data_IF_258471460456
#
_entry.id   IF_258471460456
#
_cell.length_a   1.000
_cell.length_b   1.000
_cell.length_c   1.000
_cell.angle_alpha   90.00
_cell.angle_beta   90.00
_cell.angle_gamma   90.00
#
_symmetry.space_group_name_H-M   'P 1'
#
loop_
_entity.id
_entity.type
_entity.pdbx_description
1 polymer ?
#
# COMPACT_ATOMS: atom_id res chain seq x y z
N UNK A 1 -12.53 -20.60 12.17
CA UNK A 1 -11.22 -20.57 11.38
C UNK A 1 -11.98 -22.39 10.91
N UNK A 2 -11.65 -22.32 9.34
CA UNK A 2 -12.18 -23.54 8.46
C UNK A 2 -11.65 -24.78 8.31
N UNK A 3 -11.86 -25.85 8.76
CA UNK A 3 -11.49 -27.25 9.00
C UNK A 3 -10.40 -27.23 7.65
N UNK A 4 -9.50 -27.83 7.67
CA UNK A 4 -8.70 -27.89 6.57
C UNK A 4 -9.07 -28.59 5.13
N UNK A 5 -9.46 -29.77 5.06
CA UNK A 5 -10.16 -30.17 4.30
C UNK A 5 -11.21 -29.24 2.91
N UNK A 6 -12.02 -28.79 3.86
CA UNK A 6 -12.87 -27.41 3.06
C UNK A 6 -11.99 -26.50 2.75
N UNK A 7 -10.86 -25.92 3.60
CA UNK A 7 -10.28 -24.80 3.00
C UNK A 7 -9.38 -25.33 1.86
N UNK A 8 -8.70 -26.57 1.93
CA UNK A 8 -7.86 -26.90 0.68
C UNK A 8 -8.75 -27.19 -0.88
N UNK A 9 -10.12 -28.13 -0.63
CA UNK A 9 -11.06 -27.90 -1.61
C UNK A 9 -10.78 -26.22 -2.05
N UNK A 10 -11.09 -25.64 -1.35
CA UNK A 10 -11.72 -24.29 -1.71
C UNK A 10 -10.78 -23.52 -2.48
N UNK A 11 -9.49 -23.63 -2.05
CA UNK A 11 -8.12 -23.13 -2.41
C UNK A 11 -7.96 -23.72 -3.62
N UNK A 12 -8.12 -25.06 -4.02
CA UNK A 12 -7.52 -25.68 -5.26
C UNK A 12 -8.70 -25.44 -6.44
N UNK A 13 -10.23 -25.50 -6.05
CA UNK A 13 -10.87 -25.01 -6.91
C UNK A 13 -10.67 -23.71 -7.77
N UNK A 14 -10.28 -22.49 -6.91
CA UNK A 14 -10.24 -21.19 -7.25
C UNK A 14 -9.01 -20.22 -7.12
N UNK A 15 -7.88 -20.71 -6.88
CA UNK A 15 -6.58 -20.71 -6.91
C UNK A 15 -6.17 -19.78 -8.06
N UNK A 16 -6.40 -21.08 -9.24
CA UNK A 16 -5.74 -20.35 -10.53
C UNK A 16 -7.22 -18.96 -11.17
N UNK A 17 -8.51 -19.34 -10.72
CA UNK A 17 -8.90 -18.12 -11.51
C UNK A 17 -8.73 -16.65 -10.48
N UNK A 18 -8.49 -16.53 -9.22
CA UNK A 18 -7.97 -15.12 -8.51
C UNK A 18 -6.38 -15.02 -8.66
N UNK A 19 -5.82 -15.95 -9.24
CA UNK A 19 -4.35 -15.55 -9.28
C UNK A 19 -4.52 -14.71 -11.05
N UNK A 20 -4.83 -15.20 -11.70
CA UNK A 20 -5.42 -14.61 -13.38
C UNK A 20 -5.97 -13.43 -13.20
N UNK A 21 -7.29 -13.39 -12.31
CA UNK A 21 -7.55 -11.95 -12.17
C UNK A 21 -7.09 -10.67 -11.13
N UNK A 22 -6.14 -11.55 -10.55
CA UNK A 22 -5.37 -10.69 -9.84
C UNK A 22 -4.11 -10.04 -10.53
N UNK A 23 -3.75 -10.86 -11.37
CA UNK A 23 -2.45 -10.57 -12.45
C UNK A 23 -3.15 -9.68 -13.67
N UNK A 24 -4.06 -9.83 -14.07
CA UNK A 24 -4.68 -8.95 -15.29
C UNK A 24 -5.00 -7.52 -13.89
N UNK A 25 -5.17 -7.70 -12.71
CA UNK A 25 -5.33 -6.07 -12.09
C UNK A 25 -3.72 -5.54 -12.33
N UNK A 26 -2.91 -6.01 -11.38
CA UNK A 26 -1.84 -5.71 -10.76
C UNK A 26 -0.64 -5.90 -11.88
N UNK A 27 -0.34 -6.14 -13.16
CA UNK A 27 0.12 -6.07 -13.98
C UNK A 27 1.99 -6.97 -13.13
N UNK A 28 1.96 -7.53 -11.75
CA UNK A 28 3.03 -8.05 -10.91
C UNK A 28 2.70 -9.14 -10.52
N UNK A 29 3.60 -10.49 -10.62
CA UNK A 29 3.05 -11.25 -10.00
C UNK A 29 3.35 -11.52 -8.81
N UNK A 30 4.27 -11.11 -7.95
CA UNK A 30 4.40 -11.23 -6.49
C UNK A 30 3.19 -10.75 -5.95
N UNK A 31 2.97 -9.03 -6.09
CA UNK A 31 1.95 -8.67 -5.23
C UNK A 31 0.58 -9.40 -5.60
N UNK A 32 0.13 -9.95 -7.13
CA UNK A 32 -0.37 -10.76 -7.39
C UNK A 32 -1.24 -12.33 -6.22
N UNK A 33 0.38 -12.70 -6.00
CA UNK A 33 0.37 -13.57 -5.31
C UNK A 33 -0.08 -13.37 -3.91
N UNK A 34 0.67 -12.43 -3.61
CA UNK A 34 0.28 -11.88 -1.85
C UNK A 34 -1.05 -11.01 -2.15
N UNK A 35 -1.82 -11.23 -2.82
CA UNK A 35 -3.53 -10.23 -2.86
C UNK A 35 -4.02 -11.47 -2.82
N UNK A 36 -4.12 -12.72 -3.26
CA UNK A 36 -4.55 -13.77 -3.03
C UNK A 36 -4.20 -14.62 -2.14
N UNK A 37 -3.33 -14.65 -1.33
CA UNK A 37 -2.88 -14.69 -0.26
C UNK A 37 -3.41 -14.02 1.08
N UNK A 38 -3.55 -13.38 0.63
CA UNK A 38 -4.35 -12.02 2.24
C UNK A 38 -5.95 -12.77 2.00
N UNK A 39 -6.24 -12.95 1.02
CA UNK A 39 -7.89 -13.20 0.55
C UNK A 39 -8.08 -14.39 1.46
N UNK A 40 -7.40 -15.62 1.19
CA UNK A 40 -7.46 -16.71 1.60
C UNK A 40 -6.85 -17.03 2.88
N UNK A 41 -6.35 -16.50 3.41
CA UNK A 41 -5.92 -15.93 4.63
C UNK A 41 -6.99 -15.79 5.58
N UNK A 42 -7.95 -14.15 5.30
CA UNK A 42 -9.14 -14.08 5.34
C UNK A 42 -10.46 -14.88 5.46
N UNK A 43 -10.24 -15.76 4.62
CA UNK A 43 -11.21 -16.73 4.33
C UNK A 43 -10.82 -17.95 5.27
N UNK A 44 -9.64 -18.43 5.20
CA UNK A 44 -9.07 -19.05 6.48
C UNK A 44 -9.82 -19.20 8.00
N UNK A 45 -9.81 -17.57 8.47
CA UNK A 45 -10.18 -17.25 9.73
C UNK A 45 -11.50 -17.16 9.90
N UNK A 46 -12.10 -16.25 8.47
CA UNK A 46 -13.44 -15.76 9.26
C UNK A 46 -14.55 -16.24 8.18
N UNK A 47 -14.30 -17.33 7.42
CA UNK A 47 -15.49 -18.04 6.55
C UNK A 47 -15.67 -17.53 5.33
N UNK A 48 -16.49 -18.14 4.63
CA UNK A 48 -17.29 -17.30 3.88
C UNK A 48 -18.64 -16.91 3.96
N UNK A 49 -19.35 -16.17 4.33
CA UNK A 49 -20.78 -16.14 4.61
C UNK A 49 -21.97 -16.77 3.92
N UNK A 50 -22.68 -17.35 4.36
CA UNK A 50 -23.58 -18.55 3.67
C UNK A 50 -24.23 -17.82 2.28
N UNK A 51 -24.72 -16.19 2.45
CA UNK A 51 -25.37 -16.34 1.61
C UNK A 51 -24.54 -15.83 0.20
N UNK A 52 -23.47 -16.29 0.12
CA UNK A 52 -22.46 -16.49 -0.90
C UNK A 52 -21.86 -17.70 -1.90
N UNK A 53 -22.38 -17.69 -2.88
CA UNK A 53 -21.51 -18.84 -3.89
C UNK A 53 -19.52 -18.34 -3.60
N UNK A 54 -19.03 -19.17 -2.96
CA UNK A 54 -17.86 -18.78 -2.27
C UNK A 54 -17.21 -18.91 -3.85
N UNK A 55 -16.57 -19.11 -5.17
CA UNK A 55 -16.15 -18.46 -6.08
C UNK A 55 -16.56 -17.15 -6.58
N UNK A 56 -17.86 -16.71 -6.80
CA UNK A 56 -18.17 -15.19 -6.41
C UNK A 56 -17.68 -14.37 -5.41
N UNK A 57 -17.73 -14.75 -4.47
CA UNK A 57 -17.36 -14.15 -3.38
C UNK A 57 -16.02 -13.72 -3.56
N UNK A 58 -15.44 -15.16 -3.55
CA UNK A 58 -13.61 -14.77 -3.65
C UNK A 58 -13.08 -13.97 -4.88
N UNK A 59 -13.87 -13.88 -5.93
CA UNK A 59 -13.13 -13.08 -7.13
C UNK A 59 -13.34 -11.74 -6.95
N UNK A 60 -14.66 -11.48 -5.88
CA UNK A 60 -15.21 -10.12 -5.90
C UNK A 60 -13.73 -9.42 -4.43
N UNK A 61 -13.78 -9.90 -3.96
CA UNK A 61 -12.54 -10.06 -2.62
C UNK A 61 -11.24 -10.03 -2.88
N UNK A 62 -10.73 -10.56 -4.12
CA UNK A 62 -9.47 -10.49 -5.04
C UNK A 62 -9.62 -8.91 -5.65
N UNK A 63 -10.84 -9.01 -6.28
CA UNK A 63 -10.62 -7.61 -7.07
C UNK A 63 -10.92 -6.43 -6.24
N UNK A 64 -11.60 -6.59 -4.83
CA UNK A 64 -11.10 -5.64 -4.23
C UNK A 64 -10.01 -5.15 -3.48
N UNK A 65 -9.29 -6.73 -2.69
CA UNK A 65 -7.71 -6.47 -2.88
C UNK A 65 -7.08 -5.63 -3.67
N UNK A 66 -7.13 -6.08 -5.04
CA UNK A 66 -6.53 -5.49 -6.28
C UNK A 66 -6.82 -4.15 -6.70
N UNK A 67 -7.81 -3.65 -6.53
CA UNK A 67 -8.64 -2.13 -5.97
C UNK A 67 -7.95 -1.34 -4.70
N UNK A 68 -7.67 -2.05 -3.84
CA UNK A 68 -7.47 -1.05 -2.71
C UNK A 68 -5.94 -1.06 -2.68
N UNK A 69 -4.91 -2.16 -3.33
CA UNK A 69 -3.67 -1.54 -3.90
C UNK A 69 -3.33 -0.75 -5.27
N UNK A 70 -3.86 -0.81 -5.96
CA UNK A 70 -4.23 -0.01 -7.15
C UNK A 70 -4.05 1.50 -6.45
N UNK A 71 -5.57 1.30 -6.05
CA UNK A 71 -5.73 2.64 -4.93
C UNK A 71 -4.77 3.26 -4.06
N UNK A 72 -3.52 2.59 -3.28
CA UNK A 72 -2.81 2.66 -2.81
C UNK A 72 -1.55 3.16 -3.64
N UNK A 73 -1.55 2.50 -4.57
CA UNK A 73 -0.07 2.84 -5.86
C UNK A 73 -0.77 4.08 -6.39
N UNK A 74 -1.88 4.24 -6.63
CA UNK A 74 -2.62 5.51 -7.61
C UNK A 74 -2.48 6.90 -6.43
N UNK A 75 -2.18 6.40 -5.07
CA UNK A 75 -2.04 7.99 -4.20
C UNK A 75 -0.50 7.39 -3.75
N UNK A 76 -0.11 6.67 -4.24
CA UNK A 76 1.80 6.70 -3.90
C UNK A 76 2.08 7.12 -5.40
N UNK A 77 1.71 6.87 -6.54
CA UNK A 77 1.96 7.90 -7.75
C UNK A 77 2.02 9.16 -7.65
N UNK A 78 0.73 9.25 -7.27
CA UNK A 78 0.07 11.07 -7.11
C UNK A 78 1.61 11.80 -5.81
N UNK A 79 1.58 10.98 -4.56
CA UNK A 79 2.76 11.30 -3.56
C UNK A 79 3.86 11.48 -4.15
N UNK A 80 4.46 10.58 -5.48
CA UNK A 80 5.75 10.14 -6.12
C UNK A 80 5.56 11.23 -7.20
N UNK A 81 4.55 11.95 -7.64
CA UNK A 81 4.56 13.07 -8.39
C UNK A 81 4.18 14.38 -8.24
N UNK A 82 3.44 14.00 -6.52
CA UNK A 82 3.67 15.39 -5.95
C UNK A 82 5.39 15.57 -5.13
N UNK A 83 6.02 14.27 -5.22
CA UNK A 83 7.59 14.85 -4.89
C UNK A 83 8.25 14.01 -5.82
N UNK A 84 8.92 15.03 -7.10
CA UNK A 84 9.61 14.21 -8.02
C UNK A 84 10.83 12.86 -7.47
N UNK A 85 10.61 11.99 -7.84
CA UNK A 85 11.34 10.90 -7.29
C UNK A 85 11.28 10.29 -9.14
N UNK A 86 12.46 10.22 -9.75
CA UNK A 86 12.60 10.16 -11.22
C UNK A 86 11.91 8.73 -11.80
N UNK A 87 10.88 9.07 -12.72
CA UNK A 87 10.83 7.87 -13.52
C UNK A 87 10.54 8.43 -15.11
N UNK A 88 10.43 9.53 -15.01
CA UNK A 88 10.48 10.22 -16.62
C UNK A 88 11.34 11.23 -16.52
N UNK A 89 11.60 10.65 -17.96
CA UNK A 89 13.29 11.50 -18.74
C UNK A 89 11.85 12.34 -19.20
N UNK A 90 12.05 13.59 -18.21
CA UNK A 90 11.87 14.97 -19.11
C UNK A 90 12.74 15.88 -18.15
N UNK A 91 13.67 16.54 -18.83
CA UNK A 91 15.24 17.55 -18.31
C UNK A 91 14.24 18.59 -17.82
N UNK A 92 13.54 18.28 -16.31
CA UNK A 92 13.62 19.99 -15.30
C UNK A 92 14.92 20.40 -15.08
N UNK A 93 15.35 21.35 -14.61
CA UNK A 93 16.52 22.06 -14.57
C UNK A 93 16.79 21.46 -13.49
N UNK A 94 18.51 21.16 -13.04
CA UNK A 94 18.88 20.48 -11.83
C UNK A 94 18.81 21.59 -10.87
N UNK A 95 18.65 22.51 -10.99
CA UNK A 95 18.39 23.75 -9.82
C UNK A 95 17.18 23.59 -8.84
N UNK A 96 16.15 23.63 -10.06
CA UNK A 96 14.63 22.76 -9.32
C UNK A 96 14.51 21.81 -7.82
N UNK A 97 14.99 20.50 -8.34
CA UNK A 97 14.86 19.29 -7.91
C UNK A 97 15.71 19.50 -6.52
N UNK A 98 16.70 19.91 -6.57
CA UNK A 98 17.84 19.90 -5.42
C UNK A 98 17.21 20.86 -4.35
N UNK A 99 16.36 22.05 -4.88
CA UNK A 99 15.99 23.24 -4.10
C UNK A 99 14.69 22.44 -2.95
N UNK A 100 13.77 21.46 -4.18
CA UNK A 100 12.41 20.96 -3.42
C UNK A 100 13.02 19.68 -2.48
N UNK A 101 13.77 19.16 -2.76
CA UNK A 101 14.26 17.89 -1.55
C UNK A 101 14.82 18.66 -0.40
N UNK A 102 16.18 19.67 -0.70
CA UNK A 102 16.23 20.45 0.85
C UNK A 102 15.20 20.99 1.57
N UNK A 103 14.13 21.72 0.88
CA UNK A 103 12.89 22.21 1.44
C UNK A 103 12.28 21.10 2.53
N UNK A 104 12.00 20.03 1.99
CA UNK A 104 11.35 18.68 2.90
C UNK A 104 12.17 18.32 3.98
N UNK A 105 13.45 18.06 3.42
CA UNK A 105 14.42 17.90 4.71
C UNK A 105 13.68 18.88 5.95
N UNK A 106 14.34 20.17 5.59
CA UNK A 106 13.91 21.12 6.37
C UNK A 106 12.55 20.99 7.00
N UNK A 107 11.33 20.63 6.02
CA UNK A 107 10.20 20.72 6.86
C UNK A 107 9.76 19.65 8.01
N UNK A 108 10.55 18.70 7.16
CA UNK A 108 10.50 17.38 8.08
C UNK A 108 11.46 17.45 9.70
N UNK A 109 12.63 18.27 9.64
CA UNK A 109 13.63 18.63 10.80
C UNK A 109 12.35 19.85 11.37
N UNK A 110 11.95 20.21 10.90
CA UNK A 110 11.31 21.44 12.03
C UNK A 110 9.78 21.45 12.58
N UNK A 111 9.41 20.75 11.54
CA UNK A 111 7.30 20.55 11.47
C UNK A 111 7.47 19.19 11.88
N UNK A 112 7.68 18.39 11.73
CA UNK A 112 7.23 17.07 11.83
C UNK A 112 7.40 16.59 13.21
N UNK A 113 6.30 15.87 13.59
CA UNK A 113 6.08 15.47 14.82
C UNK A 113 7.28 14.22 15.02
N UNK A 114 8.15 13.73 15.84
CA UNK A 114 8.95 12.92 16.57
C UNK A 114 8.15 11.92 15.54
N UNK A 115 7.25 10.59 16.23
CA UNK A 115 6.55 9.82 15.62
C UNK A 115 6.03 9.75 14.17
N UNK A 116 5.90 10.90 13.46
CA UNK A 116 5.92 11.18 12.18
C UNK A 116 6.83 11.24 11.41
N UNK A 117 7.62 11.73 12.06
CA UNK A 117 9.26 11.67 11.04
C UNK A 117 9.75 10.26 10.88
N UNK A 118 9.38 9.11 12.28
CA UNK A 118 9.97 8.34 12.03
C UNK A 118 9.13 7.01 11.36
N UNK A 119 8.00 7.16 10.84
CA UNK A 119 7.08 6.81 10.01
C UNK A 119 7.74 7.03 8.71
N UNK A 120 7.32 8.32 8.80
CA UNK A 120 8.11 8.79 7.41
C UNK A 120 9.30 7.86 6.84
N UNK A 121 10.23 8.51 7.62
CA UNK A 121 11.47 7.64 7.15
C UNK A 121 12.05 6.48 6.79
N UNK A 122 10.72 5.43 8.01
CA UNK A 122 11.19 3.76 7.94
C UNK A 122 9.90 3.62 6.43
N UNK A 123 9.18 4.75 5.64
CA UNK A 123 8.51 3.87 4.74
C UNK A 123 9.23 5.24 3.85
N UNK A 124 10.09 5.94 3.91
CA UNK A 124 10.87 6.48 2.21
C UNK A 124 12.52 6.30 2.44
N UNK A 125 12.95 6.50 3.79
CA UNK A 125 14.31 6.10 3.32
C UNK A 125 14.77 4.50 3.59
N UNK A 126 13.63 3.40 4.21
CA UNK A 126 13.91 2.59 4.41
C UNK A 126 13.23 1.36 3.66
N UNK A 127 12.40 2.11 3.10
CA UNK A 127 11.08 1.22 2.32
C UNK A 127 10.27 0.21 2.88
N UNK A 128 9.93 0.53 4.15
CA UNK A 128 9.38 -0.34 4.75
C UNK A 128 7.86 -0.82 4.16
N UNK A 129 7.17 -1.63 4.09
CA UNK A 129 5.51 -1.79 4.37
C UNK A 129 5.18 -1.18 5.85
N UNK A 130 3.73 -0.60 5.64
CA UNK A 130 2.91 -0.16 6.70
C UNK A 130 2.84 -1.50 7.48
N UNK A 131 2.61 -2.50 7.49
CA UNK A 131 2.57 -3.91 8.17
C UNK A 131 4.21 -3.76 9.17
N UNK A 132 5.22 -3.60 8.16
CA UNK A 132 6.32 -3.97 9.19
C UNK A 132 6.58 -2.89 10.09
N UNK A 133 6.17 -0.96 9.71
CA UNK A 133 6.35 0.10 10.04
C UNK A 133 5.53 -0.47 11.85
N UNK A 134 4.35 -0.71 11.14
CA UNK A 134 3.42 -1.07 12.22
C UNK A 134 4.24 -1.90 13.44
N UNK A 135 4.38 -3.32 12.80
CA UNK A 135 5.04 -4.39 13.93
C UNK A 135 6.65 -3.52 14.62
N UNK A 136 7.56 -2.87 13.56
CA UNK A 136 8.37 -2.53 14.17
C UNK A 136 8.51 -1.22 14.94
N UNK A 137 7.37 -0.62 14.92
CA UNK A 137 6.79 0.30 16.31
C UNK A 137 5.95 0.50 17.60
N UNK A 138 5.94 -1.39 16.84
CA UNK A 138 4.63 -1.67 17.93
C UNK A 138 3.05 -0.67 17.87
N UNK A 139 2.86 -0.37 16.87
CA UNK A 139 1.22 0.20 16.68
C UNK A 139 0.44 -0.01 15.23
N UNK A 140 -0.67 0.13 15.41
CA UNK A 140 -1.75 -0.25 14.75
C UNK A 140 -1.36 0.25 13.27
N UNK A 141 -1.61 -0.23 12.47
CA UNK A 141 -1.59 -0.13 10.53
C UNK A 141 -2.54 1.25 10.34
N UNK A 142 -3.07 1.48 11.38
CA UNK A 142 -4.51 2.61 10.94
C UNK A 142 -3.42 4.00 11.56
N UNK A 143 -2.82 3.58 12.83
CA UNK A 143 -1.93 5.02 13.08
C UNK A 143 -0.49 5.28 12.03
N UNK A 144 0.02 4.05 11.34
CA UNK A 144 1.01 4.23 10.43
C UNK A 144 0.61 5.41 9.36
N UNK A 145 -1.11 4.88 8.62
CA UNK A 145 -1.91 5.28 8.21
C UNK A 145 -1.59 7.21 8.36
N UNK A 146 -2.36 7.41 9.99
CA UNK A 146 -2.68 8.43 10.58
C UNK A 146 -1.19 9.22 10.27
N UNK A 147 0.21 9.03 10.68
CA UNK A 147 1.30 9.47 10.41
C UNK A 147 1.31 10.35 9.14
N UNK A 148 1.55 8.94 8.67
CA UNK A 148 1.85 9.06 6.96
C UNK A 148 0.69 10.33 6.01
N UNK A 149 -0.47 10.55 6.88
CA UNK A 149 -1.47 11.59 6.85
C UNK A 149 -1.13 12.58 6.57
N UNK A 150 -0.88 12.66 8.03
CA UNK A 150 0.13 14.10 8.54
C UNK A 150 1.40 14.52 8.12
N UNK A 151 2.10 14.04 8.02
CA UNK A 151 3.09 14.38 7.32
C UNK A 151 3.07 14.84 5.65
N UNK A 152 2.14 14.06 4.93
CA UNK A 152 2.07 14.66 3.65
C UNK A 152 0.90 16.08 4.27
N UNK A 153 0.15 16.35 4.69
CA UNK A 153 -0.60 17.39 5.18
C UNK A 153 0.53 18.69 5.83
N UNK A 154 1.47 18.49 6.34
CA UNK A 154 2.32 18.89 6.80
C UNK A 154 3.23 19.76 5.53
N UNK A 155 3.67 18.57 4.70
CA UNK A 155 4.26 19.35 3.39
C UNK A 155 3.69 19.89 2.21
N UNK A 156 2.58 19.77 1.98
CA UNK A 156 1.24 20.53 1.55
C UNK A 156 0.98 21.69 1.78
N UNK A 157 1.40 21.76 3.81
CA UNK A 157 1.26 23.61 3.38
C UNK A 157 2.41 24.33 3.53
N UNK A 158 3.91 23.61 3.22
CA UNK A 158 4.98 24.15 3.82
C UNK A 158 5.74 24.53 2.21
N UNK A 159 5.41 23.64 0.95
CA UNK A 159 5.66 23.80 -0.32
C UNK A 159 4.75 23.96 -1.08
N UNK A 160 4.76 25.35 -1.42
CA UNK A 160 3.88 26.01 -2.72
C UNK A 160 3.86 25.34 -3.45
N UNK A 161 2.67 24.55 -3.94
CA UNK A 161 2.55 23.45 -5.42
C UNK A 161 1.86 24.92 -6.46
N UNK A 162 3.02 25.02 -7.11
CA UNK A 162 2.47 26.31 -8.73
C UNK A 162 2.24 25.13 -9.46
#
# INVERSE_FOLDING_TARGET
>A
MLENKEFERLYTANYMAMIRLARTLLHDEDESRDAVADVMFRVYTKGIPDRYTPSKYLLACVRNKCLDIIRQMTIRQKVEKMLPIEDTMVPAEPDERQNIYLLIMQVMENDFPPQTKNVFQLRFDQRLSYQEIAEHLHISKAAVYKHLAKAISILKSAIPIT
#
